data_IF_187828464534
#
_entry.id   IF_187828464534
#
_cell.length_a   1.000
_cell.length_b   1.000
_cell.length_c   1.000
_cell.angle_alpha   90.00
_cell.angle_beta   90.00
_cell.angle_gamma   90.00
#
_symmetry.space_group_name_H-M   'P 1'
#
loop_
_entity.id
_entity.type
_entity.pdbx_description
1 polymer ?
#
# COMPACT_ATOMS: atom_id res chain seq x y z
N UNK A 1 -6.85 -18.87 -51.82
CA UNK A 1 -5.43 -19.48 -51.69
C UNK A 1 -5.46 -19.62 -49.79
N UNK A 2 -5.05 -20.46 -49.43
CA UNK A 2 -5.14 -21.47 -47.96
C UNK A 2 -3.82 -20.76 -47.13
N UNK A 3 -3.59 -20.35 -45.99
CA UNK A 3 -2.60 -20.81 -45.40
C UNK A 3 -3.07 -21.17 -43.71
N UNK A 4 -3.32 -22.56 -44.19
CA UNK A 4 -3.21 -23.64 -43.06
C UNK A 4 -1.70 -23.36 -42.71
N UNK A 5 -1.99 -22.70 -41.26
CA UNK A 5 -1.47 -22.75 -39.99
C UNK A 5 -1.32 -24.11 -39.82
N UNK A 6 0.27 -24.73 -39.98
CA UNK A 6 0.41 -26.13 -39.68
C UNK A 6 0.00 -26.21 -38.22
N UNK A 7 -1.44 -27.48 -38.33
CA UNK A 7 -1.51 -28.42 -37.42
C UNK A 7 -0.55 -29.12 -37.27
N UNK A 8 0.55 -28.63 -36.04
CA UNK A 8 1.13 -30.18 -36.29
C UNK A 8 1.04 -30.17 -34.68
N UNK A 9 0.42 -30.83 -34.37
CA UNK A 9 0.05 -31.84 -32.74
C UNK A 9 0.98 -31.68 -31.80
N UNK A 10 2.28 -31.71 -32.16
CA UNK A 10 3.55 -31.54 -31.40
C UNK A 10 3.52 -29.69 -30.49
N UNK A 11 3.34 -28.76 -31.76
CA UNK A 11 3.13 -27.64 -31.62
C UNK A 11 1.80 -27.10 -30.89
N UNK A 12 0.87 -27.67 -31.06
CA UNK A 12 -0.56 -27.59 -29.99
C UNK A 12 0.12 -28.13 -28.69
N UNK A 13 0.69 -29.25 -28.17
CA UNK A 13 1.59 -29.75 -27.12
C UNK A 13 2.26 -29.00 -26.17
N UNK A 14 3.01 -28.45 -27.23
CA UNK A 14 4.25 -27.68 -26.30
C UNK A 14 3.37 -26.14 -25.82
N UNK A 15 2.61 -25.65 -27.23
CA UNK A 15 1.77 -24.59 -26.48
C UNK A 15 0.89 -24.49 -25.12
N UNK A 16 0.49 -26.04 -25.04
CA UNK A 16 -0.44 -26.30 -23.67
C UNK A 16 0.75 -26.36 -22.78
N UNK A 17 1.67 -26.56 -22.81
CA UNK A 17 2.73 -27.46 -21.89
C UNK A 17 3.18 -25.66 -21.52
N UNK A 18 3.67 -25.01 -22.33
CA UNK A 18 4.45 -23.62 -21.85
C UNK A 18 3.44 -22.67 -21.35
N UNK A 19 1.95 -22.92 -21.68
CA UNK A 19 0.85 -21.84 -21.40
C UNK A 19 0.51 -22.06 -19.56
N UNK A 20 0.27 -23.36 -19.72
CA UNK A 20 0.32 -24.03 -18.09
C UNK A 20 1.55 -23.65 -17.47
N UNK A 21 2.43 -23.99 -17.69
CA UNK A 21 4.08 -23.58 -16.96
C UNK A 21 3.54 -22.18 -16.48
N UNK A 22 3.43 -21.42 -17.67
CA UNK A 22 3.13 -19.45 -17.27
C UNK A 22 2.32 -19.39 -16.64
N UNK A 23 1.25 -19.90 -16.82
CA UNK A 23 0.18 -19.87 -15.67
C UNK A 23 0.09 -20.46 -13.99
N UNK A 24 0.28 -21.64 -14.18
CA UNK A 24 0.40 -22.61 -12.87
C UNK A 24 2.12 -22.27 -11.72
N UNK A 25 3.20 -21.29 -12.84
CA UNK A 25 4.25 -21.50 -11.75
C UNK A 25 4.56 -20.22 -11.95
N UNK A 26 4.80 -19.25 -13.03
CA UNK A 26 5.58 -18.26 -13.28
C UNK A 26 5.05 -16.85 -12.70
N UNK A 27 3.50 -17.26 -13.04
CA UNK A 27 2.51 -15.88 -12.60
C UNK A 27 2.20 -15.18 -11.10
N UNK A 28 1.95 -16.80 -10.74
CA UNK A 28 1.58 -16.70 -9.51
C UNK A 28 2.95 -16.36 -8.07
N UNK A 29 4.01 -16.50 -8.96
CA UNK A 29 5.41 -15.87 -8.07
C UNK A 29 5.55 -14.73 -8.24
N UNK A 30 4.93 -13.89 -9.22
CA UNK A 30 4.89 -12.34 -8.80
C UNK A 30 4.34 -11.55 -8.17
N UNK A 31 3.58 -12.38 -6.72
CA UNK A 31 2.56 -12.26 -5.95
C UNK A 31 3.26 -13.02 -4.31
N UNK A 32 4.97 -13.16 -4.58
CA UNK A 32 5.56 -13.89 -4.12
C UNK A 32 7.31 -12.89 -4.34
N UNK A 33 8.17 -12.62 -3.16
CA UNK A 33 9.54 -11.95 -3.55
C UNK A 33 10.33 -12.90 -2.83
N UNK A 34 11.52 -13.60 -2.96
CA UNK A 34 12.47 -14.03 -2.11
C UNK A 34 13.63 -13.09 -1.61
N UNK A 35 13.88 -13.11 -0.27
CA UNK A 35 14.34 -11.72 0.63
C UNK A 35 16.09 -11.90 0.42
N UNK A 36 16.88 -11.13 -0.05
CA UNK A 36 18.03 -11.39 -0.31
C UNK A 36 18.91 -12.06 0.62
N UNK A 37 18.60 -11.76 2.00
CA UNK A 37 19.06 -11.84 2.99
C UNK A 37 19.45 -13.23 4.07
N UNK A 38 18.25 -14.08 3.83
CA UNK A 38 17.98 -15.30 4.73
C UNK A 38 17.23 -16.14 3.66
N UNK A 39 16.88 -15.96 2.66
CA UNK A 39 16.42 -16.65 1.13
C UNK A 39 14.60 -16.65 1.76
N UNK A 40 13.93 -16.06 2.20
CA UNK A 40 12.67 -16.24 3.39
C UNK A 40 12.08 -15.86 2.17
N UNK A 41 11.01 -16.48 1.72
CA UNK A 41 9.83 -16.18 0.60
C UNK A 41 8.54 -15.14 1.54
N UNK A 42 8.39 -14.01 0.74
CA UNK A 42 7.12 -13.05 1.63
C UNK A 42 6.81 -12.76 0.64
N UNK A 43 5.46 -12.08 0.80
CA UNK A 43 4.44 -10.96 -0.05
C UNK A 43 5.46 -9.88 -0.58
N UNK A 44 4.97 -9.86 -2.39
CA UNK A 44 5.50 -8.97 -2.80
C UNK A 44 5.04 -7.71 -2.60
N UNK A 45 4.99 -7.24 -1.38
CA UNK A 45 4.56 -6.14 -1.11
C UNK A 45 5.09 -5.91 0.70
N UNK A 46 5.96 -4.07 0.73
CA UNK A 46 6.24 -3.74 1.44
C UNK A 46 4.99 -3.35 2.91
N UNK A 47 5.32 -4.15 3.95
CA UNK A 47 4.03 -3.66 4.76
C UNK A 47 4.64 -2.29 5.28
N UNK A 48 5.46 -2.03 5.27
CA UNK A 48 6.01 -0.22 6.26
C UNK A 48 5.31 0.50 5.89
N UNK A 49 5.18 1.18 3.99
CA UNK A 49 4.42 2.20 3.31
C UNK A 49 2.93 2.22 3.59
N UNK A 50 2.29 1.16 4.48
CA UNK A 50 0.90 0.99 4.76
C UNK A 50 0.29 1.46 5.86
N UNK A 51 1.84 0.87 7.23
CA UNK A 51 1.56 1.41 8.12
C UNK A 51 1.58 2.87 8.57
N UNK A 52 2.40 3.34 7.75
CA UNK A 52 2.92 4.93 7.70
C UNK A 52 1.67 6.07 7.48
N UNK A 53 1.10 5.18 6.15
CA UNK A 53 -0.53 6.01 5.88
C UNK A 53 -1.96 5.97 6.81
N UNK A 54 -1.53 4.82 7.26
CA UNK A 54 -2.55 4.63 8.53
C UNK A 54 -2.31 5.54 9.91
N UNK A 55 -1.29 5.58 10.45
CA UNK A 55 -0.74 6.36 11.58
C UNK A 55 -0.90 7.76 11.27
N UNK A 56 -0.73 8.11 9.50
CA UNK A 56 -0.94 9.81 9.10
C UNK A 56 -2.02 10.09 9.08
N UNK A 57 -3.13 8.66 8.38
CA UNK A 57 -4.57 9.28 8.95
C UNK A 57 -5.22 9.60 10.57
N UNK A 58 -4.63 8.57 10.72
CA UNK A 58 -5.25 9.18 12.59
C UNK A 58 -4.66 10.07 13.50
N UNK A 59 -3.30 10.94 12.79
CA UNK A 59 -2.84 11.45 13.32
C UNK A 59 -3.73 12.85 12.79
N UNK A 60 -3.89 12.99 11.29
CA UNK A 60 -4.46 14.02 10.59
C UNK A 60 -5.82 14.07 10.86
N UNK A 61 -6.54 13.29 11.26
CA UNK A 61 -7.80 13.04 11.95
C UNK A 61 -8.16 13.74 13.31
N UNK A 62 -7.13 13.65 13.92
CA UNK A 62 -6.92 14.91 15.26
C UNK A 62 -6.86 16.43 14.74
N UNK A 63 -6.49 16.62 13.82
CA UNK A 63 -6.31 18.28 13.81
C UNK A 63 -8.03 18.24 13.60
N UNK A 64 -7.98 19.85 13.57
CA UNK A 64 -9.03 20.57 13.51
C UNK A 64 -9.94 20.69 11.91
N UNK A 65 -10.81 19.68 12.20
CA UNK A 65 -11.91 19.32 11.14
C UNK A 65 -12.83 20.42 9.99
N UNK A 66 -13.19 21.41 10.41
CA UNK A 66 -13.39 22.68 10.10
C UNK A 66 -13.15 23.72 10.33
N UNK A 67 -13.43 24.69 10.00
CA UNK A 67 -12.82 26.66 10.54
C UNK A 67 -13.63 26.33 11.81
N UNK A 68 -14.84 25.73 12.13
CA UNK A 68 -15.40 26.11 13.01
C UNK A 68 -14.58 25.56 14.59
N UNK A 69 -14.25 24.35 14.29
CA UNK A 69 -13.63 23.06 15.03
C UNK A 69 -12.45 23.71 15.48
N UNK A 70 -11.62 24.52 14.00
CA UNK A 70 -10.06 25.14 14.35
C UNK A 70 -10.56 26.81 15.53
N UNK A 71 -11.77 27.33 15.07
CA UNK A 71 -11.59 28.88 16.08
C UNK A 71 -11.98 28.68 17.42
N UNK A 72 -12.81 26.80 17.59
CA UNK A 72 -12.96 26.13 18.94
C UNK A 72 -11.77 26.04 20.01
N UNK A 73 -10.90 25.38 18.74
CA UNK A 73 -9.46 24.77 19.62
C UNK A 73 -8.75 25.78 19.95
N UNK A 74 -8.33 26.72 18.56
CA UNK A 74 -7.23 27.82 18.76
C UNK A 74 -8.10 29.00 18.44
N UNK A 75 -8.89 30.16 19.05
CA UNK A 75 -9.25 31.26 18.71
C UNK A 75 -8.44 32.19 18.45
N UNK A 76 -9.00 32.98 17.28
CA UNK A 76 -8.16 33.78 16.83
C UNK A 76 -7.19 34.86 17.41
N UNK A 77 -7.93 35.03 18.61
CA UNK A 77 -7.66 36.38 19.74
C UNK A 77 -6.01 35.50 20.59
N UNK A 78 -5.94 34.06 20.30
CA UNK A 78 -4.65 33.75 20.65
C UNK A 78 -3.63 33.94 19.56
N UNK A 79 -3.50 34.17 18.53
CA UNK A 79 -3.06 34.51 17.24
C UNK A 79 -2.67 36.27 17.27
N UNK A 80 -3.44 36.88 18.28
CA UNK A 80 -3.20 38.32 17.91
C UNK A 80 -1.82 39.03 18.42
N UNK A 81 -1.25 38.50 19.29
CA UNK A 81 0.00 38.74 19.37
C UNK A 81 1.43 38.40 17.73
N UNK A 82 0.85 37.65 17.44
CA UNK A 82 1.77 37.11 15.97
C UNK A 82 0.75 37.58 14.71
N UNK A 83 -0.21 37.97 14.65
CA UNK A 83 -0.52 38.81 13.93
C UNK A 83 -0.14 40.30 13.56
N UNK A 84 0.26 40.83 14.64
CA UNK A 84 1.05 42.31 14.47
C UNK A 84 2.50 42.19 13.84
N UNK A 85 3.07 41.09 13.60
CA UNK A 85 4.54 40.91 12.94
C UNK A 85 4.39 39.74 12.09
N UNK A 86 3.17 39.12 11.94
CA UNK A 86 3.37 37.90 10.89
C UNK A 86 1.53 38.14 10.05
N UNK A 87 1.21 39.00 9.52
CA UNK A 87 -0.14 39.30 9.13
C UNK A 87 -0.87 38.02 8.51
N UNK A 88 -2.04 37.61 8.56
CA UNK A 88 -2.76 36.41 8.20
C UNK A 88 -2.42 34.77 8.73
N UNK A 89 -1.31 35.10 9.57
CA UNK A 89 -0.32 33.72 10.14
C UNK A 89 -1.84 32.23 10.86
N UNK A 90 -2.93 33.57 11.37
CA UNK A 90 -4.02 33.03 11.51
C UNK A 90 -4.98 32.29 10.81
N UNK A 91 -4.96 32.63 9.57
CA UNK A 91 -5.62 32.57 8.86
C UNK A 91 -4.70 31.24 7.80
N UNK A 92 -3.64 31.16 7.35
CA UNK A 92 -3.01 30.33 6.84
C UNK A 92 -2.68 28.67 7.67
N UNK A 93 -2.25 29.31 8.93
CA UNK A 93 -2.61 27.99 9.72
C UNK A 93 -3.74 27.09 10.24
N UNK A 94 -5.05 27.63 9.86
CA UNK A 94 -6.10 27.36 9.49
C UNK A 94 -6.21 26.40 8.55
N UNK A 95 -6.35 26.64 7.25
CA UNK A 95 -6.68 26.28 6.05
C UNK A 95 -5.48 25.30 6.15
N UNK A 96 -4.10 25.45 6.49
CA UNK A 96 -3.43 24.41 6.36
C UNK A 96 -3.65 22.76 6.98
N UNK A 97 -3.97 23.16 8.26
CA UNK A 97 -4.35 22.37 8.97
C UNK A 97 -5.45 21.52 8.72
N UNK A 98 -6.86 22.77 8.52
CA UNK A 98 -8.29 21.49 8.25
C UNK A 98 -7.81 20.87 6.99
N UNK A 99 -6.92 21.24 6.09
CA UNK A 99 -6.75 21.07 4.54
C UNK A 99 -6.42 19.06 4.81
N UNK A 100 -5.27 19.24 5.45
CA UNK A 100 -4.68 17.92 6.51
C UNK A 100 -5.81 17.24 6.77
N UNK A 101 -6.77 17.44 7.78
CA UNK A 101 -7.39 16.91 8.39
C UNK A 101 -8.98 16.50 7.74
N UNK A 102 -9.05 17.10 6.84
CA UNK A 102 -10.18 17.14 5.74
C UNK A 102 -9.80 15.99 4.80
N UNK A 103 -8.51 15.55 4.23
CA UNK A 103 -7.90 14.57 3.70
C UNK A 103 -8.12 13.74 4.41
N UNK A 104 -6.93 13.48 5.15
CA UNK A 104 -7.31 12.05 6.00
C UNK A 104 -8.89 11.34 6.55
N UNK A 105 -9.70 12.75 6.61
CA UNK A 105 -11.03 11.68 6.76
C UNK A 105 -11.82 11.49 5.83
N UNK A 106 -11.72 12.07 4.56
CA UNK A 106 -11.97 11.79 3.40
C UNK A 106 -11.30 10.29 3.12
N UNK A 107 -9.91 9.50 3.11
CA UNK A 107 -9.18 8.57 3.15
C UNK A 107 -10.22 7.86 4.15
N UNK A 108 -10.02 7.62 5.22
CA UNK A 108 -10.38 7.32 6.44
C UNK A 108 -12.00 6.57 6.21
N UNK A 109 -12.75 7.36 6.03
CA UNK A 109 -14.59 7.07 5.60
C UNK A 109 -14.27 6.49 4.36
N UNK A 110 -13.63 5.93 3.57
CA UNK A 110 -13.83 4.76 2.20
C UNK A 110 -12.50 4.45 2.16
N UNK A 111 -11.51 4.75 1.30
CA UNK A 111 -10.11 3.79 0.36
C UNK A 111 -9.41 3.31 1.69
N UNK A 112 -9.51 3.90 2.76
CA UNK A 112 -8.70 3.18 3.83
C UNK A 112 -8.46 1.81 4.19
N UNK A 113 -10.07 1.77 4.06
CA UNK A 113 -10.44 -0.03 4.48
C UNK A 113 -10.14 -0.68 3.14
N UNK A 114 -10.00 -0.44 2.09
CA UNK A 114 -9.27 -1.21 0.70
C UNK A 114 -8.33 -1.79 0.64
N UNK A 115 -7.21 -0.28 1.18
CA UNK A 115 -5.77 -0.17 1.35
C UNK A 115 -5.24 -1.65 2.69
N UNK A 116 -5.79 -1.70 3.54
CA UNK A 116 -5.75 -2.91 4.47
C UNK A 116 -5.94 -4.04 3.90
N UNK A 117 -7.30 -4.48 3.25
CA UNK A 117 -7.77 -5.27 2.90
C UNK A 117 -7.06 -5.66 1.06
N UNK A 118 -6.31 -5.24 0.86
CA UNK A 118 -6.00 -5.42 -0.36
C UNK A 118 -5.12 -6.59 -0.62
N UNK A 119 -4.38 -7.29 0.31
CA UNK A 119 -4.07 -8.49 0.67
C UNK A 119 -4.68 -9.68 0.15
N UNK A 120 -6.05 -9.46 0.90
CA UNK A 120 -7.50 -10.41 0.87
C UNK A 120 -7.98 -10.71 -0.71
N UNK A 121 -7.39 -9.50 -1.42
CA UNK A 121 -7.99 -9.60 -3.00
C UNK A 121 -6.70 -10.90 -3.37
N UNK A 122 -5.79 -10.94 -2.97
CA UNK A 122 -4.85 -11.76 -3.33
C UNK A 122 -5.30 -13.27 -2.56
N UNK A 123 -5.30 -13.22 -1.42
CA UNK A 123 -5.82 -14.29 -1.20
C UNK A 123 -7.33 -15.07 -1.24
N UNK A 124 -7.87 -13.77 -1.87
CA UNK A 124 -9.25 -14.67 -1.87
C UNK A 124 -9.63 -14.97 -3.31
N UNK A 125 -8.51 -14.70 -4.78
CA UNK A 125 -8.39 -15.47 -6.16
C UNK A 125 -7.22 -16.59 -5.74
N UNK A 126 -6.20 -16.72 -4.76
CA UNK A 126 -5.93 -17.81 -4.41
C UNK A 126 -6.31 -18.76 -4.16
N UNK A 127 -7.08 -18.86 -3.07
CA UNK A 127 -8.21 -19.84 -2.53
C UNK A 127 -9.11 -20.44 -3.90
N UNK A 128 -9.66 -19.33 -4.90
CA UNK A 128 -10.34 -20.08 -5.95
C UNK A 128 -9.63 -20.63 -6.55
N UNK A 129 -9.02 -20.28 -7.25
CA UNK A 129 -7.45 -20.43 -7.87
C UNK A 129 -7.34 -22.80 -7.15
N UNK A 130 -6.81 -22.74 -6.47
CA UNK A 130 -6.65 -23.53 -5.69
C UNK A 130 -7.79 -24.48 -5.37
N UNK A 131 -8.89 -23.79 -5.33
CA UNK A 131 -9.81 -24.88 -5.07
C UNK A 131 -10.42 -25.30 -6.50
N UNK A 132 -10.29 -24.53 -7.72
CA UNK A 132 -10.31 -24.94 -8.80
C UNK A 132 -9.90 -25.98 -9.48
N UNK A 133 -8.18 -25.92 -8.88
CA UNK A 133 -7.33 -27.08 -8.88
C UNK A 133 -7.31 -28.55 -8.60
N UNK A 134 -7.80 -28.21 -6.98
CA UNK A 134 -7.58 -29.40 -6.25
C UNK A 134 -9.37 -30.09 -6.22
N UNK A 135 -10.46 -29.64 -6.70
CA UNK A 135 -11.98 -30.00 -6.30
C UNK A 135 -11.95 -31.53 -7.20
N UNK A 136 -12.96 -32.42 -6.56
CA UNK A 136 -13.04 -33.79 -7.63
C UNK A 136 -13.82 -33.37 -8.45
N UNK A 137 -14.32 -32.36 -8.86
CA UNK A 137 -15.14 -31.63 -10.19
C UNK A 137 -13.89 -30.63 -10.75
N UNK A 138 -13.16 -30.26 -10.06
CA UNK A 138 -12.09 -29.17 -10.73
C UNK A 138 -12.00 -29.07 -11.79
N UNK A 139 -10.63 -28.04 -12.34
CA UNK A 139 -9.90 -27.79 -13.42
C UNK A 139 -9.20 -29.23 -13.28
N UNK A 140 -8.78 -29.51 -11.86
CA UNK A 140 -7.13 -30.91 -12.21
C UNK A 140 -8.01 -31.64 -12.42
N UNK A 141 -9.12 -32.29 -12.10
CA UNK A 141 -9.91 -33.59 -12.42
C UNK A 141 -10.50 -33.54 -13.80
N UNK A 142 -10.71 -32.03 -14.66
CA UNK A 142 -10.89 -32.30 -16.17
C UNK A 142 -9.98 -32.43 -16.73
N UNK A 143 -8.29 -31.77 -16.25
CA UNK A 143 -7.15 -32.02 -16.72
C UNK A 143 -6.85 -33.71 -16.86
N UNK A 144 -6.88 -33.89 -15.86
CA UNK A 144 -6.83 -35.53 -15.74
C UNK A 144 -7.62 -36.27 -16.87
N UNK A 145 -9.14 -35.95 -17.23
CA UNK A 145 -9.47 -36.77 -17.90
C UNK A 145 -9.18 -36.36 -19.04
N UNK A 146 -8.93 -35.07 -19.36
CA UNK A 146 -8.46 -34.97 -20.91
C UNK A 146 -6.73 -35.92 -21.18
N UNK A 147 -6.53 -36.26 -20.08
CA UNK A 147 -4.85 -36.51 -20.45
C UNK A 147 -5.35 -38.16 -19.79
N UNK A 148 -6.43 -38.85 -19.54
CA UNK A 148 -6.48 -40.37 -19.52
C UNK A 148 -6.09 -41.29 -20.33
N UNK A 149 -5.20 -42.19 -20.27
CA UNK A 149 -4.65 -43.13 -21.09
C UNK A 149 -6.17 -44.14 -22.34
N UNK A 150 -7.30 -44.23 -21.66
CA UNK A 150 -8.40 -44.58 -22.17
C UNK A 150 -8.66 -42.92 -23.58
N UNK A 151 -8.38 -42.19 -23.81
CA UNK A 151 -8.40 -41.28 -24.78
C UNK A 151 -7.04 -41.77 -26.11
N UNK A 152 -6.14 -42.32 -25.83
CA UNK A 152 -5.09 -42.24 -26.78
C UNK A 152 -5.55 -42.79 -27.95
N UNK A 153 -6.63 -43.55 -28.51
CA UNK A 153 -7.65 -43.65 -29.58
C UNK A 153 -8.01 -42.86 -29.89
N UNK A 154 -8.29 -42.38 -30.82
CA UNK A 154 -9.49 -41.08 -31.49
C UNK A 154 -10.36 -41.91 -31.29
N UNK A 155 -10.82 -42.89 -31.87
CA UNK A 155 -11.93 -44.15 -31.56
C UNK A 155 -12.81 -44.17 -29.71
N UNK A 156 -11.82 -44.03 -29.04
CA UNK A 156 -12.06 -43.58 -27.47
C UNK A 156 -12.46 -42.89 -26.69
N UNK A 157 -12.81 -41.76 -27.84
CA UNK A 157 -13.97 -40.21 -27.37
C UNK A 157 -15.49 -40.65 -27.34
N UNK A 158 -15.49 -40.10 -25.93
CA UNK A 158 -16.74 -40.16 -25.50
C UNK A 158 -17.27 -38.92 -24.95
N UNK A 159 -18.67 -38.98 -24.25
CA UNK A 159 -19.29 -37.34 -23.88
C UNK A 159 -18.53 -37.25 -22.98
N UNK A 160 -17.94 -37.96 -21.86
CA UNK A 160 -16.85 -37.87 -20.99
C UNK A 160 -15.30 -36.81 -21.37
N UNK A 161 -15.04 -37.05 -22.58
CA UNK A 161 -14.04 -36.28 -23.03
C UNK A 161 -14.89 -34.76 -23.17
N UNK A 162 -15.65 -34.68 -23.96
CA UNK A 162 -15.93 -33.74 -24.33
C UNK A 162 -16.98 -33.08 -23.09
N UNK A 163 -17.21 -33.57 -22.21
CA UNK A 163 -17.69 -32.95 -20.94
C UNK A 163 -16.36 -32.42 -20.31
N UNK A 164 -15.71 -33.36 -20.20
CA UNK A 164 -14.14 -32.55 -19.35
C UNK A 164 -13.61 -31.52 -20.13
N UNK A 165 -14.01 -31.57 -21.52
CA UNK A 165 -13.50 -30.01 -22.23
C UNK A 165 -13.88 -29.03 -21.67
N UNK A 166 -15.55 -28.99 -22.00
CA UNK A 166 -16.09 -27.86 -21.89
C UNK A 166 -15.93 -27.10 -20.47
N UNK A 167 -15.99 -28.00 -19.28
CA UNK A 167 -15.70 -27.73 -17.92
C UNK A 167 -14.55 -27.30 -17.73
N UNK A 168 -13.26 -27.68 -18.16
CA UNK A 168 -12.17 -26.86 -17.88
C UNK A 168 -12.29 -25.72 -18.53
N UNK A 169 -12.71 -25.58 -19.90
CA UNK A 169 -12.67 -23.98 -20.35
C UNK A 169 -14.02 -23.10 -19.48
N UNK A 170 -14.76 -23.74 -18.81
CA UNK A 170 -15.90 -22.76 -18.08
C UNK A 170 -14.72 -22.35 -17.09
N UNK A 171 -14.12 -23.23 -16.65
CA UNK A 171 -13.47 -23.58 -14.87
C UNK A 171 -12.21 -22.01 -15.38
N UNK A 172 -11.56 -22.33 -16.48
CA UNK A 172 -10.51 -20.93 -16.59
C UNK A 172 -11.19 -19.83 -17.06
N UNK A 173 -12.36 -19.68 -17.65
CA UNK A 173 -12.79 -18.43 -18.05
C UNK A 173 -13.27 -17.97 -16.92
N UNK A 174 -13.96 -18.49 -15.85
CA UNK A 174 -14.29 -17.81 -14.52
C UNK A 174 -12.95 -17.63 -13.88
N UNK A 175 -11.85 -18.67 -13.82
CA UNK A 175 -10.25 -17.79 -12.82
C UNK A 175 -10.31 -16.72 -13.84
N UNK A 176 -10.57 -16.20 -15.45
CA UNK A 176 -9.84 -15.36 -15.87
C UNK A 176 -11.41 -14.22 -15.08
N UNK A 177 -12.20 -14.33 -15.30
CA UNK A 177 -13.05 -13.62 -14.60
C UNK A 177 -13.18 -12.87 -13.50
N UNK A 178 -12.50 -13.93 -12.60
CA UNK A 178 -12.03 -13.22 -11.23
C UNK A 178 -11.03 -12.52 -11.31
N UNK A 179 -9.69 -12.78 -12.12
CA UNK A 179 -8.20 -12.21 -11.91
C UNK A 179 -8.66 -10.69 -12.83
N UNK A 180 -9.47 -10.66 -13.49
CA UNK A 180 -10.01 -9.10 -13.96
C UNK A 180 -10.93 -8.41 -12.75
N UNK A 181 -11.81 -9.04 -12.05
CA UNK A 181 -12.49 -8.57 -11.64
C UNK A 181 -11.65 -8.09 -9.81
N UNK A 182 -10.22 -8.65 -9.61
CA UNK A 182 -9.35 -8.32 -8.75
C UNK A 182 -8.28 -7.33 -9.56
N UNK A 183 -8.33 -7.40 -10.98
CA UNK A 183 -7.15 -6.15 -11.20
C UNK A 183 -8.36 -5.03 -11.14
N UNK A 184 -9.47 -5.12 -11.64
CA UNK A 184 -10.12 -3.89 -11.58
C UNK A 184 -9.95 -2.98 -10.24
N UNK A 185 -10.86 -3.84 -9.32
CA UNK A 185 -10.18 -3.46 -7.68
C UNK A 185 -8.91 -3.19 -6.89
N UNK A 186 -8.08 -3.70 -7.60
CA UNK A 186 -6.63 -3.44 -7.25
C UNK A 186 -6.47 -1.74 -8.04
N UNK A 187 -6.79 -1.76 -9.25
CA UNK A 187 -6.53 -0.61 -9.99
C UNK A 187 -7.70 0.98 -9.38
N UNK A 188 -8.71 0.57 -8.93
CA UNK A 188 -9.62 1.54 -8.05
C UNK A 188 -8.28 1.88 -6.84
N UNK A 189 -8.42 1.17 -6.16
CA UNK A 189 -7.34 1.12 -5.03
C UNK A 189 -6.43 2.22 -4.91
N UNK A 190 -5.37 1.53 -5.91
CA UNK A 190 -4.54 2.43 -6.36
C UNK A 190 -4.53 4.08 -6.72
N UNK A 191 -5.93 4.12 -7.66
CA UNK A 191 -6.20 5.32 -7.78
C UNK A 191 -6.52 6.18 -6.38
N UNK A 192 -7.33 5.47 -5.94
CA UNK A 192 -7.97 6.34 -4.48
C UNK A 192 -6.18 6.78 -3.57
N UNK A 193 -5.66 5.54 -3.36
CA UNK A 193 -4.57 5.64 -2.91
C UNK A 193 -3.59 7.12 -3.66
N UNK A 194 -3.31 7.07 -5.08
CA UNK A 194 -3.03 8.32 -5.91
C UNK A 194 -3.40 9.61 -5.68
N UNK A 195 -4.74 9.41 -5.23
CA UNK A 195 -5.18 10.78 -5.28
C UNK A 195 -4.92 11.48 -3.68
N UNK A 196 -5.32 10.37 -2.97
CA UNK A 196 -4.67 10.75 -1.40
C UNK A 196 -2.70 11.30 -1.42
N UNK A 197 -2.35 10.80 -2.09
CA UNK A 197 -0.96 11.12 -2.27
C UNK A 197 -0.85 12.43 -3.14
N UNK A 198 -1.60 12.73 -4.27
CA UNK A 198 -1.62 14.27 -4.70
C UNK A 198 -1.92 15.51 -3.96
N UNK A 199 -3.04 14.97 -3.08
CA UNK A 199 -3.40 15.71 -1.69
C UNK A 199 -2.41 16.07 -0.92
N UNK A 200 -2.26 15.15 -0.57
CA UNK A 200 -0.87 15.03 0.69
C UNK A 200 0.34 16.17 -0.19
N UNK A 201 0.59 15.83 -1.26
CA UNK A 201 1.57 16.65 -1.88
C UNK A 201 0.92 18.34 -2.15
N UNK A 202 0.10 18.16 -2.51
CA UNK A 202 -0.74 19.92 -2.01
C UNK A 202 -0.50 20.26 -1.12
N UNK A 203 -0.72 19.51 0.38
CA UNK A 203 -0.91 19.99 1.76
C UNK A 203 0.69 20.36 2.03
N UNK A 204 0.98 19.84 1.75
CA UNK A 204 2.79 20.20 1.45
C UNK A 204 3.33 20.82 1.44
N UNK A 205 2.96 21.73 0.39
CA UNK A 205 3.26 23.56 0.38
C UNK A 205 2.61 24.08 0.91
N UNK A 206 0.99 24.45 1.40
CA UNK A 206 0.48 24.58 2.37
C UNK A 206 1.69 24.80 3.64
N UNK A 207 1.22 23.40 4.42
CA UNK A 207 2.22 23.46 5.46
C UNK A 207 3.49 23.88 5.40
N UNK A 208 4.43 24.02 4.45
CA UNK A 208 5.98 24.18 4.28
C UNK A 208 5.59 25.61 4.17
N UNK A 209 4.87 26.98 3.41
CA UNK A 209 4.76 27.94 4.07
C UNK A 209 4.13 28.53 4.73
N UNK A 210 3.35 27.92 5.83
CA UNK A 210 3.07 28.31 6.71
C UNK A 210 4.28 28.00 8.06
N UNK A 211 4.83 27.05 7.58
CA UNK A 211 6.26 26.80 8.84
C UNK A 211 7.23 27.78 8.47
N UNK A 212 7.43 28.11 7.35
CA UNK A 212 8.73 29.16 6.75
C UNK A 212 8.12 30.15 7.29
N UNK A 213 6.82 30.82 7.41
CA UNK A 213 6.47 32.03 7.99
C UNK A 213 7.00 32.18 9.37
N UNK A 214 6.60 30.57 10.42
CA UNK A 214 7.08 30.80 11.75
C UNK A 214 8.26 31.04 12.00
N UNK A 215 9.28 30.48 10.72
CA UNK A 215 10.44 29.76 11.11
C UNK A 215 11.01 31.61 10.64
N UNK A 216 10.81 32.33 9.83
CA UNK A 216 11.24 33.55 9.24
C UNK A 216 11.48 34.87 10.02
N UNK A 217 12.49 35.36 9.82
CA UNK A 217 12.52 36.88 11.39
C UNK A 217 11.46 37.73 11.18
N UNK A 218 11.09 38.52 12.22
CA UNK A 218 9.87 39.07 12.50
C UNK A 218 10.85 40.56 13.21
N UNK A 219 9.87 41.18 13.00
CA UNK A 219 10.29 42.97 13.45
C UNK A 219 8.84 43.31 14.14
N UNK A 220 9.21 43.98 15.65
CA UNK A 220 8.01 44.08 16.61
C UNK A 220 7.56 45.58 15.59
N UNK A 221 6.32 46.18 15.72
CA UNK A 221 6.44 47.75 16.12
C UNK A 221 7.26 48.67 16.40
N UNK A 222 8.16 48.47 17.56
CA UNK A 222 9.62 49.25 18.22
C UNK A 222 10.39 49.26 16.89
N UNK A 223 10.45 48.39 16.08
CA UNK A 223 11.83 48.26 14.91
C UNK A 223 12.93 47.15 15.67
N UNK A 224 12.47 46.41 16.87
CA UNK A 224 13.15 45.32 17.12
C UNK A 224 13.05 43.99 16.18
N UNK A 225 14.19 43.74 15.83
CA UNK A 225 14.60 42.14 15.14
C UNK A 225 14.60 41.10 16.09
N UNK A 226 13.60 40.11 15.54
CA UNK A 226 13.95 38.53 16.25
C UNK A 226 14.12 37.83 15.25
N UNK A 227 14.82 36.55 15.53
CA UNK A 227 14.85 35.68 14.95
C UNK A 227 13.30 34.60 13.92
N UNK A 228 12.25 34.91 14.79
CA UNK A 228 11.13 34.54 14.47
C UNK A 228 10.17 34.66 15.59
N UNK A 229 8.87 33.91 14.93
CA UNK A 229 7.91 34.29 15.77
C UNK A 229 7.39 33.46 17.06
N UNK A 230 8.48 32.18 17.30
CA UNK A 230 8.50 31.61 18.52
C UNK A 230 9.48 32.70 19.70
N UNK A 231 10.47 33.39 19.15
CA UNK A 231 11.51 34.11 19.88
C UNK A 231 10.88 35.39 20.23
N UNK A 232 9.98 36.18 19.39
CA UNK A 232 9.31 36.95 19.57
C UNK A 232 8.29 36.85 20.07
N UNK A 233 7.64 35.50 20.94
CA UNK A 233 6.42 35.07 21.54
C UNK A 233 7.00 35.09 22.82
N UNK A 234 8.18 34.33 22.91
CA UNK A 234 9.05 34.10 24.21
C UNK A 234 10.44 33.85 23.91
N UNK A 235 11.47 34.48 24.31
CA UNK A 235 13.06 35.00 24.06
C UNK A 235 13.30 33.67 24.48
N UNK A 236 12.90 33.24 26.03
CA UNK A 236 13.04 32.22 26.59
C UNK A 236 13.05 30.64 25.78
N UNK A 237 12.56 30.61 24.79
CA UNK A 237 12.01 29.68 23.68
C UNK A 237 13.06 29.49 22.62
N UNK A 238 14.54 30.07 22.64
CA UNK A 238 15.34 30.50 21.54
C UNK A 238 15.86 29.12 21.57
N UNK A 239 16.57 28.06 23.08
CA UNK A 239 16.99 26.87 23.38
C UNK A 239 16.20 25.69 22.67
N UNK A 240 15.14 25.92 22.68
CA UNK A 240 14.09 25.16 21.98
C UNK A 240 13.84 25.27 20.57
N UNK A 241 13.68 25.91 20.39
CA UNK A 241 13.66 26.42 18.61
C UNK A 241 14.74 26.26 18.15
N UNK A 242 15.97 26.13 18.91
CA UNK A 242 17.34 25.67 18.14
C UNK A 242 16.98 24.05 18.12
N UNK A 243 16.62 23.33 19.15
CA UNK A 243 16.57 21.97 18.90
C UNK A 243 15.10 21.76 17.70
N UNK A 244 14.51 22.06 17.95
CA UNK A 244 13.06 22.10 16.68
C UNK A 244 13.49 22.24 15.46
N UNK A 245 14.63 22.62 14.96
CA UNK A 245 15.31 23.18 13.66
C UNK A 245 16.66 21.89 13.72
N UNK A 246 17.01 21.87 14.40
CA UNK A 246 18.00 20.63 14.21
C UNK A 246 17.37 19.16 14.55
N UNK A 247 15.88 19.16 14.78
CA UNK A 247 15.22 18.13 14.46
C UNK A 247 14.95 17.98 12.77
N UNK A 248 14.43 19.62 12.48
CA UNK A 248 13.79 19.23 11.26
C UNK A 248 15.31 19.13 9.98
N UNK A 249 16.36 19.61 10.64
CA UNK A 249 17.35 19.68 9.17
C UNK A 249 18.20 17.99 9.60
N UNK A 250 17.78 17.20 10.64
CA UNK A 250 17.91 15.58 10.88
C UNK A 250 17.51 15.20 10.54
N UNK A 251 16.01 15.12 10.35
CA UNK A 251 14.96 14.40 9.42
C UNK A 251 15.07 14.41 8.00
N UNK A 252 15.12 15.77 7.54
CA UNK A 252 15.89 16.22 5.90
C UNK A 252 17.00 15.03 5.58
N UNK A 253 17.89 15.09 6.47
CA UNK A 253 19.19 14.60 6.38
C UNK A 253 18.89 12.55 6.19
N UNK A 254 17.98 12.12 7.27
CA UNK A 254 18.02 10.88 7.65
C UNK A 254 16.83 10.41 6.08
N UNK A 255 15.81 11.34 5.91
CA UNK A 255 14.59 11.09 4.31
C UNK A 255 15.39 10.74 3.19
N UNK A 256 16.90 11.13 2.97
CA UNK A 256 18.08 11.44 2.20
C UNK A 256 18.93 9.68 2.75
N UNK A 257 18.94 9.08 3.85
CA UNK A 257 19.69 8.27 3.93
C UNK A 257 19.14 6.98 4.10
N UNK A 258 17.79 6.58 4.31
CA UNK A 258 17.04 5.73 5.07
C UNK A 258 16.47 4.70 3.73
N UNK A 259 17.61 3.75 3.64
CA UNK A 259 17.34 2.33 2.96
C UNK A 259 16.73 1.25 4.05
N UNK A 260 15.23 1.01 3.86
CA UNK A 260 14.54 -0.49 3.84
C UNK A 260 14.99 -0.89 5.71
N UNK A 261 14.01 -0.68 6.37
CA UNK A 261 13.43 -1.58 7.29
C UNK A 261 12.86 -0.79 8.56
N UNK A 262 11.40 -0.86 8.96
CA UNK A 262 10.78 -0.66 10.00
C UNK A 262 10.06 -1.66 10.82
N UNK A 263 10.44 -1.56 12.37
CA UNK A 263 9.83 -2.47 13.61
C UNK A 263 8.28 -1.97 13.87
N UNK A 264 7.96 -2.88 14.15
CA UNK A 264 6.12 -2.24 14.38
C UNK A 264 6.14 -2.26 15.48
N UNK A 265 6.73 -2.60 16.59
CA UNK A 265 6.71 -2.21 17.86
C UNK A 265 7.21 -0.66 18.30
N UNK A 266 7.41 0.27 17.40
CA UNK A 266 7.36 1.64 17.20
C UNK A 266 5.78 2.48 16.93
N UNK A 267 5.54 2.01 16.58
CA UNK A 267 3.95 2.27 15.84
C UNK A 267 3.25 2.31 16.90
N UNK A 268 3.02 1.53 17.81
CA UNK A 268 2.01 2.37 18.94
C UNK A 268 2.09 2.97 19.74
N UNK A 269 3.39 3.81 19.57
CA UNK A 269 3.23 5.21 20.27
C UNK A 269 2.74 6.59 19.56
N UNK A 270 2.46 6.09 18.70
CA UNK A 270 1.74 7.10 17.06
C UNK A 270 1.13 8.12 17.99
N UNK A 271 0.20 7.73 18.70
CA UNK A 271 -1.22 7.77 18.82
C UNK A 271 -1.43 8.93 20.26
N UNK A 272 -0.04 9.54 20.60
CA UNK A 272 -0.11 10.16 22.41
C UNK A 272 0.17 11.51 22.29
N UNK A 273 0.56 11.53 20.80
CA UNK A 273 0.63 13.34 20.53
C UNK A 273 0.28 13.39 19.68
N UNK A 274 -0.28 14.79 19.18
CA UNK A 274 0.26 15.98 19.15
C UNK A 274 1.75 16.32 18.25
N UNK A 275 2.40 14.71 17.76
CA UNK A 275 3.21 14.12 17.09
C UNK A 275 3.41 12.91 16.40
N UNK A 276 3.14 12.58 15.40
CA UNK A 276 2.91 11.47 15.21
C UNK A 276 4.57 10.63 13.93
N UNK A 277 4.43 10.45 13.14
CA UNK A 277 5.65 9.52 12.96
C UNK A 277 7.05 9.36 13.01
N UNK A 278 7.70 7.87 12.76
CA UNK A 278 8.94 7.97 13.06
C UNK A 278 10.28 8.00 11.27
N UNK A 279 10.76 9.24 11.49
CA UNK A 279 12.15 9.43 10.96
C UNK A 279 13.30 9.06 12.15
N UNK A 280 13.72 8.19 12.71
CA UNK A 280 14.92 8.32 13.70
C UNK A 280 14.08 8.49 15.16
N UNK A 281 15.05 7.89 16.14
CA UNK A 281 15.11 7.74 17.40
C UNK A 281 15.32 9.11 18.15
N UNK A 282 16.39 9.79 17.09
CA UNK A 282 16.59 10.91 17.57
C UNK A 282 15.54 12.08 16.73
N UNK A 283 14.90 12.03 16.36
CA UNK A 283 13.50 13.24 16.17
C UNK A 283 12.88 12.87 16.96
N UNK A 284 12.36 11.42 17.33
CA UNK A 284 11.20 11.74 18.55
C UNK A 284 12.02 12.10 20.06
N UNK A 285 13.15 11.70 20.20
CA UNK A 285 13.76 12.19 21.47
C UNK A 285 13.92 14.16 21.72
N UNK A 286 14.37 14.52 20.23
CA UNK A 286 14.07 15.82 20.55
C UNK A 286 12.57 16.52 20.25
N UNK A 287 11.33 15.71 19.67
CA UNK A 287 10.42 16.47 19.77
C UNK A 287 9.37 15.89 20.97
N UNK A 288 9.87 15.64 21.52
CA UNK A 288 9.80 14.61 23.52
C UNK A 288 10.17 15.77 23.67
N UNK A 289 11.61 15.56 24.00
CA UNK A 289 12.72 16.80 24.92
C UNK A 289 11.75 17.98 24.73
N UNK A 290 11.29 19.00 23.77
CA UNK A 290 10.53 19.92 23.26
C UNK A 290 9.33 19.82 23.88
N UNK A 291 8.43 18.88 24.00
CA UNK A 291 6.87 18.78 24.50
C UNK A 291 7.54 18.90 26.30
N UNK A 292 7.75 17.68 26.58
CA UNK A 292 8.23 17.95 27.99
C UNK A 292 8.83 19.53 28.35
N UNK A 293 9.67 20.18 27.48
CA UNK A 293 10.43 21.55 28.34
C UNK A 293 8.65 22.85 27.70
N UNK A 294 7.90 22.15 26.86
CA UNK A 294 7.18 23.43 26.86
C UNK A 294 5.85 22.95 27.81
N UNK A 295 5.50 22.08 27.86
CA UNK A 295 4.34 21.51 29.02
C UNK A 295 5.20 22.27 30.69
N UNK A 296 6.36 21.70 30.62
CA UNK A 296 7.08 22.43 31.67
C UNK A 296 6.75 24.09 32.01
N UNK A 297 7.05 24.91 30.81
CA UNK A 297 7.00 26.51 30.68
C UNK A 297 5.21 26.47 30.68
N UNK A 298 4.89 26.06 30.04
CA UNK A 298 3.09 26.12 30.04
C UNK A 298 2.43 26.61 31.16
N UNK A 299 2.93 26.05 32.78
CA UNK A 299 2.11 26.32 33.85
C UNK A 299 2.27 27.77 33.58
N UNK A 300 2.56 28.99 33.32
CA UNK A 300 2.76 30.18 33.65
C UNK A 300 2.51 30.63 32.49
N UNK A 301 2.07 30.67 31.03
CA UNK A 301 1.80 31.07 30.02
C UNK A 301 0.86 30.67 29.54
N UNK A 302 -0.20 29.98 29.51
CA UNK A 302 -1.39 29.68 28.76
C UNK A 302 -1.86 29.76 27.52
N UNK A 303 -2.17 31.03 27.45
CA UNK A 303 -2.40 31.67 25.83
C UNK A 303 -1.06 31.83 24.48
N UNK A 304 -0.01 31.91 25.02
CA UNK A 304 1.04 31.69 24.31
C UNK A 304 1.28 29.94 23.98
N UNK A 305 1.31 29.31 25.29
CA UNK A 305 1.32 27.60 24.87
C UNK A 305 0.83 27.13 23.40
N UNK A 306 -0.70 27.69 23.07
CA UNK A 306 -1.39 27.11 22.62
C UNK A 306 -1.27 27.28 21.08
N UNK A 307 -0.44 28.51 20.55
CA UNK A 307 0.27 29.09 19.46
C UNK A 307 1.46 28.07 19.09
N UNK A 308 2.58 28.00 20.09
CA UNK A 308 3.48 27.31 19.89
C UNK A 308 3.36 25.78 19.95
N UNK A 309 2.27 25.24 20.77
CA UNK A 309 1.92 24.04 20.33
C UNK A 309 1.40 23.90 19.02
N UNK A 310 1.14 24.70 18.40
CA UNK A 310 0.23 24.80 17.01
C UNK A 310 1.39 24.50 16.08
N UNK A 311 2.75 25.58 15.95
CA UNK A 311 3.87 25.59 15.49
C UNK A 311 4.57 24.84 15.58
N UNK A 312 4.43 23.80 16.65
CA UNK A 312 5.39 22.72 16.86
C UNK A 312 5.06 21.96 15.96
N UNK A 313 3.27 21.48 15.92
CA UNK A 313 2.72 20.83 15.25
C UNK A 313 2.70 20.81 13.53
N UNK A 314 2.75 22.44 13.21
CA UNK A 314 3.15 22.33 11.58
C UNK A 314 4.67 22.22 11.41
N UNK A 315 5.66 21.80 12.10
CA UNK A 315 6.92 21.96 11.75
C UNK A 315 7.76 20.62 12.23
N UNK A 316 6.59 19.80 13.19
CA UNK A 316 6.60 18.09 12.85
C UNK A 316 5.83 17.84 11.59
N UNK A 317 4.77 18.55 11.14
CA UNK A 317 4.15 18.01 9.95
C UNK A 317 4.94 17.90 8.44
N UNK A 318 5.41 19.09 8.63
CA UNK A 318 6.14 19.71 7.61
C UNK A 318 7.75 18.55 7.62
N UNK A 319 7.95 18.26 8.84
CA UNK A 319 9.72 17.06 8.56
C UNK A 319 8.80 15.63 7.93
N UNK A 320 7.86 15.17 8.41
CA UNK A 320 7.41 14.25 8.10
C UNK A 320 6.79 13.92 6.65
N UNK A 321 6.53 15.34 6.37
CA UNK A 321 5.47 14.44 4.84
C UNK A 321 6.29 13.96 3.74
N UNK A 322 7.54 14.64 3.82
CA UNK A 322 8.56 13.58 2.76
C UNK A 322 8.76 12.19 2.59
N UNK A 323 9.01 11.99 3.94
CA UNK A 323 8.77 10.26 4.25
C UNK A 323 8.08 9.55 4.03
N UNK A 324 6.47 10.33 4.04
CA UNK A 324 5.19 9.99 4.24
C UNK A 324 5.06 9.87 2.65
N UNK A 325 5.10 11.10 1.28
CA UNK A 325 5.52 10.88 0.10
C UNK A 325 5.79 9.77 -0.18
N UNK A 326 7.01 9.72 0.22
CA UNK A 326 8.11 8.54 -0.42
C UNK A 326 7.39 7.01 -0.15
N UNK A 327 6.53 7.38 0.96
CA UNK A 327 6.20 5.55 1.34
C UNK A 327 4.72 5.61 0.81
N UNK A 328 4.17 6.26 0.25
CA UNK A 328 2.47 6.50 -0.28
C UNK A 328 3.14 6.47 -1.67
N UNK A 329 3.96 6.99 -2.52
CA UNK A 329 4.31 6.31 -3.54
C UNK A 329 4.87 4.91 -3.79
N UNK A 330 5.50 4.37 -2.80
CA UNK A 330 5.78 2.79 -2.73
C UNK A 330 4.35 1.82 -2.27
N UNK A 331 3.94 2.26 -1.47
CA UNK A 331 2.31 1.75 -2.11
C UNK A 331 1.53 1.71 -2.82
N UNK A 332 1.24 3.05 -3.70
CA UNK A 332 1.08 2.85 -4.91
C UNK A 332 1.74 2.14 -5.93
N UNK A 333 2.82 1.69 -5.89
CA UNK A 333 4.02 0.85 -6.83
C UNK A 333 3.70 -0.61 -6.40
N UNK A 334 3.28 -0.70 -5.24
CA UNK A 334 3.09 -2.38 -4.82
C UNK A 334 1.36 -2.76 -5.19
N UNK A 335 0.72 -2.03 -5.00
CA UNK A 335 -0.54 -1.78 -5.48
C UNK A 335 -0.25 -1.79 -7.18
N UNK A 336 -0.22 -1.27 -7.55
CA UNK A 336 0.23 -1.37 -9.04
C UNK A 336 0.50 -2.76 -9.64
N UNK A 337 1.70 -2.96 -9.14
CA UNK A 337 2.32 -4.62 -9.15
C UNK A 337 1.26 -5.85 -9.11
N UNK A 338 0.42 -5.72 -7.83
CA UNK A 338 -0.84 -6.87 -7.60
C UNK A 338 -1.63 -6.70 -8.76
N UNK A 339 -2.08 -5.31 -9.57
CA UNK A 339 -3.01 -5.08 -10.52
C UNK A 339 -2.16 -5.43 -11.44
N UNK A 340 -1.21 -5.29 -11.86
CA UNK A 340 -0.90 -6.48 -13.05
C UNK A 340 -0.32 -7.52 -13.06
N UNK A 341 -0.27 -8.16 -11.98
CA UNK A 341 -0.02 -9.22 -11.62
C UNK A 341 -1.00 -10.02 -12.06
N UNK A 342 -2.65 -9.46 -11.39
CA UNK A 342 -3.94 -10.01 -11.94
C UNK A 342 -3.89 -9.69 -13.37
N UNK A 343 -3.66 -8.49 -14.36
CA UNK A 343 -4.09 -8.67 -15.37
C UNK A 343 -3.17 -9.48 -16.39
N UNK A 344 -1.58 -9.59 -15.88
CA UNK A 344 -1.44 -10.98 -16.49
C UNK A 344 -1.88 -12.58 -16.34
N UNK A 345 -2.26 -12.52 -15.06
CA UNK A 345 -2.86 -13.95 -15.14
C UNK A 345 -4.06 -13.72 -15.63
N UNK A 346 -5.26 -12.87 -16.07
CA UNK A 346 -6.28 -13.09 -17.28
C UNK A 346 -6.40 -13.00 -18.01
N UNK A 347 -4.97 -12.83 -18.60
CA UNK A 347 -4.33 -12.75 -20.30
C UNK A 347 -4.01 -14.15 -20.45
N UNK A 348 -3.12 -14.81 -19.12
CA UNK A 348 -1.96 -16.11 -20.53
C UNK A 348 -3.29 -17.08 -19.74
N UNK A 349 -4.19 -16.84 -19.03
CA UNK A 349 -5.45 -17.91 -19.19
C UNK A 349 -6.16 -18.27 -20.75
N UNK A 350 -5.81 -16.93 -21.37
CA UNK A 350 -6.53 -17.43 -23.11
C UNK A 350 -5.49 -18.16 -23.82
N UNK A 351 -4.40 -18.41 -23.97
CA UNK A 351 -3.54 -19.66 -24.76
C UNK A 351 -3.98 -20.79 -23.95
N UNK A 352 -4.37 -20.89 -22.74
CA UNK A 352 -4.41 -22.43 -22.38
C UNK A 352 -6.04 -22.91 -22.63
N UNK A 353 -6.94 -21.97 -22.45
CA UNK A 353 -8.43 -22.06 -23.14
C UNK A 353 -7.91 -22.90 -24.63
N UNK A 354 -7.60 -22.04 -25.15
CA UNK A 354 -7.49 -22.22 -26.59
C UNK A 354 -6.89 -23.48 -26.92
N UNK A 355 -5.39 -23.74 -26.44
CA UNK A 355 -4.95 -25.15 -26.15
C UNK A 355 -5.69 -26.43 -26.21
N UNK A 356 -6.87 -26.50 -24.89
CA UNK A 356 -7.54 -26.96 -24.36
C UNK A 356 -8.24 -27.33 -25.79
N UNK A 357 -8.80 -26.34 -26.54
CA UNK A 357 -9.79 -26.65 -27.77
C UNK A 357 -8.89 -27.52 -28.65
N UNK A 358 -7.60 -27.41 -28.91
CA UNK A 358 -7.05 -27.91 -29.71
C UNK A 358 -6.20 -29.25 -29.34
N UNK A 359 -6.98 -30.07 -27.79
CA UNK A 359 -6.77 -30.98 -27.68
C UNK A 359 -7.06 -31.88 -28.72
N UNK A 360 -6.45 -32.48 -29.75
CA UNK A 360 -7.17 -33.73 -30.88
C UNK A 360 -7.23 -34.46 -30.32
N UNK A 361 -8.08 -35.59 -30.92
CA UNK A 361 -8.30 -36.72 -30.78
C UNK A 361 -7.57 -38.30 -31.69
N UNK A 362 -6.85 -38.65 -30.43
CA UNK A 362 -5.42 -39.52 -30.90
C UNK A 362 -3.58 -38.96 -30.85
N UNK A 363 -3.65 -39.26 -29.44
CA UNK A 363 -1.85 -38.70 -29.45
C UNK A 363 -0.78 -40.26 -29.28
N UNK A 364 -0.13 -40.39 -29.66
CA UNK A 364 1.04 -41.06 -29.33
C UNK A 364 1.12 -41.21 -27.94
N UNK A 365 1.62 -42.51 -27.93
CA UNK A 365 1.25 -42.90 -26.15
C UNK A 365 2.66 -42.48 -25.58
N UNK A 366 3.27 -41.71 -25.96
CA UNK A 366 4.53 -41.29 -25.39
C UNK A 366 4.64 -39.38 -25.37
N UNK A 367 3.39 -38.60 -26.39
CA UNK A 367 3.45 -37.81 -25.94
C UNK A 367 2.17 -37.44 -24.41
N UNK A 368 1.03 -38.39 -24.89
CA UNK A 368 0.19 -38.85 -23.96
C UNK A 368 0.86 -39.01 -22.61
N UNK A 369 1.44 -39.60 -22.28
CA UNK A 369 2.60 -39.88 -20.85
C UNK A 369 3.60 -38.23 -20.46
N UNK A 370 4.01 -37.10 -21.74
CA UNK A 370 4.67 -36.33 -21.51
C UNK A 370 3.27 -35.54 -20.83
N UNK A 371 2.12 -34.99 -21.25
CA UNK A 371 0.92 -34.52 -21.02
C UNK A 371 0.91 -34.45 -19.59
N UNK A 372 0.56 -36.07 -19.62
CA UNK A 372 -0.07 -36.25 -17.93
C UNK A 372 0.81 -35.74 -16.57
N UNK A 373 2.27 -36.18 -17.18
CA UNK A 373 3.26 -35.84 -16.20
C UNK A 373 3.48 -34.61 -16.38
N UNK A 374 3.30 -33.53 -17.20
CA UNK A 374 3.60 -32.13 -17.08
C UNK A 374 2.27 -31.17 -16.19
N UNK A 375 1.38 -31.91 -16.60
CA UNK A 375 0.06 -31.61 -16.21
C UNK A 375 -0.02 -31.57 -14.43
N UNK A 376 0.54 -33.01 -14.19
CA UNK A 376 -0.05 -33.16 -12.83
C UNK A 376 0.93 -32.92 -12.17
N UNK A 377 2.25 -32.97 -12.30
CA UNK A 377 3.82 -31.73 -11.72
C UNK A 377 3.01 -30.72 -11.83
N UNK A 378 2.64 -29.70 -13.07
CA UNK A 378 2.22 -28.53 -12.64
C UNK A 378 1.15 -27.77 -12.17
N UNK A 379 -0.13 -28.91 -11.87
CA UNK A 379 -1.09 -28.41 -10.91
C UNK A 379 -0.89 -28.53 -9.71
N UNK A 380 0.24 -29.32 -9.18
CA UNK A 380 0.79 -30.11 -7.97
C UNK A 380 1.59 -28.46 -7.32
N UNK A 381 2.34 -27.98 -8.22
CA UNK A 381 3.22 -27.28 -8.41
C UNK A 381 2.29 -26.06 -7.90
N UNK A 382 1.23 -25.51 -8.52
CA UNK A 382 0.29 -24.16 -8.70
C UNK A 382 0.04 -24.39 -7.33
N UNK A 383 -0.71 -25.70 -6.65
CA UNK A 383 -1.46 -25.95 -5.63
C UNK A 383 -0.67 -25.52 -4.14
N UNK A 384 0.66 -26.08 -4.32
CA UNK A 384 1.69 -25.49 -3.31
C UNK A 384 2.10 -24.02 -3.46
N UNK A 385 1.77 -23.31 -4.57
CA UNK A 385 2.25 -22.24 -4.98
C UNK A 385 0.98 -21.48 -4.29
N UNK A 386 -0.03 -21.20 -4.57
CA UNK A 386 -1.22 -20.56 -3.85
C UNK A 386 -1.49 -20.96 -2.09
N UNK A 387 -1.32 -22.46 -1.89
CA UNK A 387 -0.60 -22.05 -0.60
C UNK A 387 0.22 -21.29 -0.11
N UNK A 388 1.26 -20.98 -0.19
CA UNK A 388 2.39 -20.01 -0.10
C UNK A 388 1.59 -18.68 -0.35
N UNK A 389 1.13 -18.73 -1.19
CA UNK A 389 0.12 -16.98 -1.36
C UNK A 389 -0.80 -16.65 -0.36
N UNK A 390 -1.25 -17.77 0.15
CA UNK A 390 -2.57 -17.48 0.77
C UNK A 390 -2.11 -16.91 2.42
N UNK A 391 -1.03 -18.05 2.68
CA UNK A 391 -0.28 -17.89 3.98
C UNK A 391 0.66 -16.25 4.09
N UNK A 392 1.37 -15.78 2.86
CA UNK A 392 2.00 -15.08 3.18
C UNK A 392 0.90 -13.67 3.24
N UNK A 393 -0.28 -14.01 2.19
CA UNK A 393 -1.16 -12.85 1.94
C UNK A 393 -2.20 -12.86 3.90
N UNK A 394 -2.09 -13.89 4.44
CA UNK A 394 -2.77 -13.68 5.69
C UNK A 394 -1.80 -13.32 6.79
N UNK A 395 -0.82 -13.65 6.67
CA UNK A 395 1.03 -13.03 7.29
C UNK A 395 0.61 -11.22 7.11
N UNK A 396 0.52 -11.23 6.54
CA UNK A 396 0.34 -9.46 5.53
C UNK A 396 -0.55 -9.70 6.28
N UNK A 397 -1.89 -9.26 6.20
CA UNK A 397 -3.19 -9.14 6.75
C UNK A 397 -3.30 -8.98 8.07
N UNK A 398 -2.60 -10.13 8.91
CA UNK A 398 -2.25 -9.68 10.32
C UNK A 398 -1.20 -9.14 10.79
N UNK A 399 -0.29 -8.76 9.99
CA UNK A 399 0.79 -7.67 10.48
C UNK A 399 -0.06 -6.34 10.39
N UNK A 400 -0.75 -5.89 9.05
CA UNK A 400 -1.28 -4.60 8.58
C UNK A 400 -1.97 -4.51 9.64
N UNK A 401 -3.15 -5.16 9.90
CA UNK A 401 -3.95 -4.72 11.33
C UNK A 401 -3.03 -4.28 12.68
N UNK A 402 -2.88 -2.94 13.03
CA UNK A 402 -2.38 -2.17 13.88
C UNK A 402 -3.73 -2.95 15.26
N UNK A 403 -3.70 -3.30 15.94
CA UNK A 403 -4.65 -3.47 17.37
C UNK A 403 -4.32 -1.82 18.23
N UNK A 404 -4.96 -1.33 17.56
CA UNK A 404 -5.08 -0.46 18.84
C UNK A 404 -5.95 -0.48 20.05
N UNK A 405 -4.94 -0.20 20.75
CA UNK A 405 -5.09 -0.61 22.42
C UNK A 405 -6.01 1.08 22.67
N UNK A 406 -7.05 0.44 23.29
CA UNK A 406 -7.64 1.47 24.08
C UNK A 406 -7.11 2.16 24.75
N UNK A 407 -6.95 3.65 24.34
CA UNK A 407 -6.12 4.62 25.40
C UNK A 407 -6.70 5.03 26.45
#
# INVERSE_FOLDING_TARGET
MSTDWNNDPKAAEKTLQDSLEAELKTHPDRFLRTAKADGKVTFNGDKSPFYAIQAYVWCGMLYPDNDADFQKKLPQSRFKPLEAVLPKIYEDTKDALVAVSSSCHKFSSGPMEGVFSYSSLVKKYAVNAKTSLGADDGLGAQLKTLTSDKYKNKDSIDDDFEAAKELAKERLEELKSDAKEKEEQSDKLRKDLQDFLNETEANKKQVTAVNDKYLSPVTDSGGKHYKNAMVYLNHELEDLQKKLKDAKDEADKQTKELKEEGDPKGWKFWINVLSGPTGTWNLYQKLKDFKDALDKWSTQNKETEDVLKCQTTVTALEAQIDDLITRMTKAVEGIRLIQDTFRHLGESLDPVIKAIDKIEKGTSSSLQAIRKSNISHGIQDAVTKYDEIIKEAEDFAKAAQIKVVDA
#
